data_IF_661324035144
#
_entry.id   IF_661324035144
#
_cell.length_a   1.000
_cell.length_b   1.000
_cell.length_c   1.000
_cell.angle_alpha   90.00
_cell.angle_beta   90.00
_cell.angle_gamma   90.00
#
_symmetry.space_group_name_H-M   'P 1'
#
loop_
_entity.id
_entity.type
_entity.pdbx_description
1 polymer ?
#
# COMPACT_ATOMS: atom_id res chain seq x y z
N UNK A 1 8.87 -16.49 -3.29
CA UNK A 1 8.84 -14.97 -2.92
C UNK A 1 10.18 -14.19 -1.81
N UNK A 2 10.43 -15.35 -1.09
CA UNK A 2 11.46 -15.32 0.05
C UNK A 2 13.28 -15.22 -0.54
N UNK A 3 13.02 -14.54 -1.84
CA UNK A 3 14.00 -14.28 -2.30
C UNK A 3 14.29 -12.45 -2.40
N UNK A 4 13.37 -11.93 -1.87
CA UNK A 4 13.49 -10.86 -1.29
C UNK A 4 13.61 -9.82 -0.65
N UNK A 5 14.65 -9.06 -0.54
CA UNK A 5 15.07 -8.84 1.44
C UNK A 5 13.96 -7.62 1.92
N UNK A 6 12.97 -7.51 0.76
CA UNK A 6 11.88 -6.68 1.81
C UNK A 6 11.05 -6.46 0.50
N UNK A 7 9.57 -5.39 0.72
CA UNK A 7 8.42 -5.48 -0.30
C UNK A 7 8.26 -3.95 0.00
N UNK A 8 8.03 -3.34 -1.02
CA UNK A 8 7.05 -2.26 -0.17
C UNK A 8 5.83 -2.46 -0.69
N UNK A 9 4.69 -2.02 -0.16
CA UNK A 9 3.11 -2.33 -0.06
C UNK A 9 2.86 -0.99 -1.22
N UNK A 10 1.59 -1.88 -1.76
CA UNK A 10 0.43 -0.17 -2.43
C UNK A 10 0.55 0.86 -1.66
N UNK A 11 0.37 1.86 -1.87
CA UNK A 11 -0.27 2.87 -1.27
C UNK A 11 -1.54 3.02 -0.57
N UNK A 12 -0.80 2.78 0.79
CA UNK A 12 -2.16 2.76 1.42
C UNK A 12 -2.93 4.49 2.13
N UNK A 13 -4.33 4.42 2.38
CA UNK A 13 -5.08 5.56 3.11
C UNK A 13 -5.16 5.51 3.93
N UNK A 14 -5.70 6.27 5.04
CA UNK A 14 -6.52 6.20 6.07
C UNK A 14 -7.91 5.30 5.23
N UNK A 15 -8.57 6.32 4.89
CA UNK A 15 -9.94 5.27 4.39
C UNK A 15 -9.82 4.67 2.70
N UNK A 16 -10.74 4.13 2.58
CA UNK A 16 -10.62 3.29 1.28
C UNK A 16 -10.78 4.47 -0.24
N UNK A 17 -9.92 3.69 -1.14
CA UNK A 17 -10.06 5.13 -2.42
C UNK A 17 -10.09 4.42 -3.78
N UNK A 18 -11.18 4.66 -4.34
CA UNK A 18 -11.54 3.56 -5.77
C UNK A 18 -10.27 4.12 -7.20
N UNK A 19 -9.83 5.03 -6.50
CA UNK A 19 -8.67 5.93 -7.60
C UNK A 19 -9.28 6.54 -8.36
N UNK A 20 -8.76 6.93 -9.71
CA UNK A 20 -8.87 8.12 -10.61
C UNK A 20 -9.71 6.84 -12.02
N UNK A 21 -10.77 7.56 -12.78
CA UNK A 21 -11.25 6.94 -13.69
C UNK A 21 -10.37 6.66 -14.56
N UNK A 22 -10.85 5.49 -15.88
CA UNK A 22 -10.18 5.14 -16.35
C UNK A 22 -10.52 5.99 -17.74
N UNK A 23 -9.77 5.89 -18.63
CA UNK A 23 -7.89 5.07 -18.92
C UNK A 23 -7.11 5.61 -17.98
N UNK A 24 -6.53 5.44 -17.30
CA UNK A 24 -5.31 5.65 -16.33
C UNK A 24 -3.75 5.52 -16.27
N UNK A 25 -3.62 4.46 -17.53
CA UNK A 25 -2.53 3.87 -18.24
C UNK A 25 -2.15 4.30 -19.30
N UNK A 26 -1.16 4.37 -19.83
CA UNK A 26 -0.92 5.08 -21.16
C UNK A 26 0.81 4.03 -21.17
N UNK A 27 1.17 3.53 -22.40
CA UNK A 27 2.38 3.02 -22.55
C UNK A 27 3.26 3.67 -23.82
N UNK A 28 4.60 4.33 -23.33
CA UNK A 28 5.37 4.86 -24.41
C UNK A 28 6.70 4.14 -24.89
N UNK A 29 7.55 4.59 -26.17
CA UNK A 29 8.55 4.32 -26.18
C UNK A 29 9.71 3.76 -24.82
N UNK A 30 9.88 3.86 -24.01
CA UNK A 30 10.80 3.51 -23.13
C UNK A 30 9.73 3.68 -21.80
N UNK A 31 8.67 3.64 -21.34
CA UNK A 31 8.54 3.81 -19.99
C UNK A 31 6.83 3.71 -20.59
N UNK A 32 6.37 4.10 -19.56
CA UNK A 32 4.61 3.69 -18.73
C UNK A 32 4.28 5.04 -17.97
N UNK A 33 3.26 6.17 -18.26
CA UNK A 33 2.81 6.99 -17.51
C UNK A 33 1.13 5.89 -16.95
N UNK A 34 1.24 6.82 -15.60
CA UNK A 34 0.18 6.28 -14.38
C UNK A 34 -0.31 7.44 -13.83
N UNK A 35 -1.68 7.19 -13.93
CA UNK A 35 -2.67 8.15 -13.02
C UNK A 35 -3.43 7.57 -12.31
N UNK A 36 -2.85 6.14 -11.73
CA UNK A 36 -3.54 5.57 -10.63
C UNK A 36 -5.07 6.00 -9.61
N UNK A 37 -4.38 7.21 -8.88
CA UNK A 37 -5.26 7.94 -7.86
C UNK A 37 -5.75 7.23 -6.42
N UNK A 38 -4.20 6.48 -6.06
CA UNK A 38 -4.00 6.11 -4.92
C UNK A 38 -4.90 5.15 -4.92
N UNK A 39 -5.69 4.27 -5.50
CA UNK A 39 -6.56 2.78 -5.35
C UNK A 39 -6.25 2.35 -4.33
N UNK A 40 -6.67 1.72 -3.49
CA UNK A 40 -6.33 0.90 -1.90
C UNK A 40 -7.60 0.46 -1.34
N UNK A 41 -7.46 -0.48 -0.40
CA UNK A 41 -8.81 -0.37 0.57
C UNK A 41 -9.16 -0.27 1.81
N UNK A 42 -8.08 0.67 2.14
CA UNK A 42 -7.69 1.52 3.48
C UNK A 42 -7.12 0.85 4.34
N UNK A 43 -6.33 1.34 5.54
CA UNK A 43 -6.00 0.53 6.36
C UNK A 43 -6.15 -0.28 7.35
N UNK A 44 -6.89 -0.22 7.72
CA UNK A 44 -8.11 -1.30 8.28
C UNK A 44 -8.30 -2.59 7.64
N UNK A 45 -8.24 -2.71 6.31
CA UNK A 45 -8.89 -3.64 5.42
C UNK A 45 -7.37 -4.28 4.97
N UNK A 46 -6.10 -3.28 4.54
CA UNK A 46 -4.92 -3.75 4.35
C UNK A 46 -4.42 -4.89 5.42
N UNK A 47 -4.45 -4.23 6.80
CA UNK A 47 -4.35 -5.06 7.80
C UNK A 47 -5.14 -6.33 8.00
N UNK A 48 -6.19 -6.62 8.09
CA UNK A 48 -7.19 -7.27 8.44
C UNK A 48 -6.71 -8.49 7.19
N UNK A 49 -7.20 -8.31 6.21
CA UNK A 49 -6.92 -9.27 4.92
C UNK A 49 -5.51 -8.94 4.50
N UNK A 50 -4.80 -8.01 3.43
CA UNK A 50 -3.99 -8.15 2.55
C UNK A 50 -2.69 -8.72 3.36
N UNK A 51 -2.30 -8.45 4.46
CA UNK A 51 -1.42 -8.47 5.17
C UNK A 51 -1.38 -9.75 5.67
N UNK A 52 -2.36 -10.17 6.34
CA UNK A 52 -2.57 -11.79 6.28
C UNK A 52 -2.81 -12.93 5.29
N UNK A 53 -3.58 -12.08 4.05
CA UNK A 53 -3.07 -12.81 3.12
C UNK A 53 -1.63 -13.43 2.77
N UNK A 54 -0.60 -12.54 2.82
CA UNK A 54 0.59 -12.18 2.96
C UNK A 54 1.99 -13.55 3.44
N UNK A 55 1.22 -13.49 4.72
CA UNK A 55 1.75 -13.84 5.87
C UNK A 55 2.26 -15.08 5.72
N UNK A 56 1.99 -16.05 4.67
CA UNK A 56 2.13 -17.55 4.82
C UNK A 56 2.86 -17.96 3.31
N UNK A 57 2.95 -16.36 2.63
CA UNK A 57 3.59 -16.55 1.74
C UNK A 57 5.00 -15.91 1.86
N UNK A 58 5.09 -15.11 2.44
CA UNK A 58 6.73 -14.18 2.84
C UNK A 58 6.78 -14.13 4.72
N UNK A 59 8.37 -14.23 4.72
CA UNK A 59 9.08 -14.81 5.85
C UNK A 59 9.18 -13.47 6.67
N UNK A 60 9.96 -12.62 5.88
CA UNK A 60 10.24 -11.05 6.48
C UNK A 60 9.28 -10.22 6.52
N UNK A 61 9.56 -8.95 7.00
CA UNK A 61 8.89 -7.43 7.11
C UNK A 61 8.98 -6.88 5.49
N UNK A 62 7.18 -6.34 5.85
CA UNK A 62 7.09 -5.45 4.26
C UNK A 62 7.11 -3.77 5.11
N UNK A 63 7.68 -3.26 3.87
CA UNK A 63 7.54 -1.61 3.90
C UNK A 63 6.32 -0.99 3.69
N UNK A 64 5.61 -0.25 4.83
CA UNK A 64 4.37 0.18 4.43
C UNK A 64 4.66 1.71 3.48
N UNK A 65 3.37 1.90 2.72
CA UNK A 65 3.72 2.90 2.05
C UNK A 65 2.47 3.46 1.93
N UNK A 66 2.66 5.18 2.83
CA UNK A 66 1.41 5.55 3.31
C UNK A 66 1.22 6.71 2.33
N UNK A 67 -0.14 7.12 2.24
CA UNK A 67 -0.67 7.79 1.60
C UNK A 67 -1.52 8.82 2.11
N UNK A 68 -2.00 9.91 1.77
CA UNK A 68 -3.18 11.38 2.57
C UNK A 68 -3.42 11.86 1.41
N UNK A 69 -3.97 12.88 2.13
CA UNK A 69 -4.75 13.77 1.15
C UNK A 69 -4.91 15.22 2.72
N UNK A 70 -4.40 14.98 3.75
CA UNK A 70 -3.53 16.03 4.85
C UNK A 70 -2.65 15.07 5.99
N UNK A 71 -2.42 16.04 6.48
CA UNK A 71 -1.03 15.54 7.63
C UNK A 71 -1.72 14.31 8.21
N UNK A 72 -2.74 14.23 8.78
CA UNK A 72 -3.36 13.83 9.97
C UNK A 72 -4.03 12.39 9.13
N UNK A 73 -4.19 12.12 7.84
CA UNK A 73 -4.57 11.80 7.01
C UNK A 73 -3.23 10.20 7.32
N UNK A 74 -1.72 10.83 7.02
CA UNK A 74 -0.40 10.45 7.07
C UNK A 74 -0.13 9.80 8.63
N UNK A 75 -0.07 10.60 9.81
CA UNK A 75 -0.10 10.53 11.09
C UNK A 75 -0.93 9.21 11.43
N UNK A 76 -2.60 8.95 11.44
CA UNK A 76 -3.41 8.35 11.98
C UNK A 76 -3.50 7.16 10.88
N UNK A 77 -2.84 6.94 9.91
CA UNK A 77 -2.58 5.59 8.98
C UNK A 77 -0.95 5.17 9.37
N UNK A 78 -0.13 5.53 9.53
CA UNK A 78 1.35 5.36 10.41
C UNK A 78 1.09 4.93 11.69
N UNK A 79 0.01 5.62 12.65
CA UNK A 79 -0.20 5.00 13.99
C UNK A 79 -0.78 3.47 13.80
N UNK A 80 -1.75 3.03 12.79
CA UNK A 80 -2.44 2.09 12.69
C UNK A 80 -1.35 0.94 12.43
N UNK A 81 -1.09 1.21 11.15
CA UNK A 81 -0.34 -0.01 10.11
C UNK A 81 0.95 -0.02 11.13
N UNK A 82 1.74 0.82 11.75
CA UNK A 82 2.96 0.26 12.58
C UNK A 82 2.71 -1.12 13.74
N UNK A 83 1.48 -1.14 13.99
CA UNK A 83 0.84 -1.87 15.29
C UNK A 83 1.16 -3.16 14.22
N UNK A 84 1.18 -3.36 13.30
CA UNK A 84 0.87 -5.25 12.52
C UNK A 84 2.49 -5.67 12.15
N UNK A 85 2.52 -6.65 12.91
CA UNK A 85 3.68 -7.16 13.17
C UNK A 85 4.57 -7.40 11.87
N UNK A 86 4.05 -7.38 11.17
CA UNK A 86 4.44 -7.69 9.48
C UNK A 86 5.08 -6.50 8.87
N UNK A 87 5.03 -5.37 9.34
CA UNK A 87 5.38 -4.32 9.17
C UNK A 87 6.87 -3.82 9.86
N UNK A 88 7.81 -3.57 8.84
CA UNK A 88 9.09 -2.94 9.22
C UNK A 88 9.20 -1.66 9.86
N UNK A 89 9.79 -1.60 11.56
CA UNK A 89 10.17 -0.71 12.39
C UNK A 89 11.45 0.37 11.40
#
# INVERSE_FOLDING_TARGET
INILGSMMLKGTTLEPRYGNPLPRIAEGPSGLLNAIGLQNPGVDAVMAEELEKLRPLYNDKVIANIGGSAPDDYVETAKRISTHDMVGA
#
